data_IF_115461477885
#
_entry.id   IF_115461477885
#
_cell.length_a   1.000
_cell.length_b   1.000
_cell.length_c   1.000
_cell.angle_alpha   90.00
_cell.angle_beta   90.00
_cell.angle_gamma   90.00
#
_symmetry.space_group_name_H-M   'P 1'
#
loop_
_entity.id
_entity.type
_entity.pdbx_description
1 polymer ?
#
# COMPACT_ATOMS: atom_id res chain seq x y z
N UNK A 1 -5.07 16.45 5.19
CA UNK A 1 -3.49 15.88 5.57
C UNK A 1 -2.23 16.47 5.08
N UNK A 2 -2.30 16.90 4.09
CA UNK A 2 -1.53 18.01 3.14
C UNK A 2 0.10 17.84 3.20
N UNK A 3 1.03 17.33 3.09
CA UNK A 3 2.27 16.98 3.25
C UNK A 3 2.76 16.83 4.86
N UNK A 4 1.84 16.82 5.50
CA UNK A 4 2.07 16.69 7.31
C UNK A 4 3.24 15.55 7.42
N UNK A 5 3.16 14.89 6.91
CA UNK A 5 4.30 13.73 7.10
C UNK A 5 5.68 14.19 6.47
N UNK A 6 5.62 14.94 5.46
CA UNK A 6 7.04 15.91 4.65
C UNK A 6 7.16 16.46 5.74
N UNK A 7 6.77 17.41 6.11
CA UNK A 7 6.64 18.59 7.00
C UNK A 7 7.10 17.87 8.33
N UNK A 8 6.92 17.15 9.03
CA UNK A 8 7.45 16.31 10.27
C UNK A 8 8.63 15.53 10.12
N UNK A 9 8.99 14.85 8.87
CA UNK A 9 10.21 14.45 8.27
C UNK A 9 11.25 15.42 8.34
N UNK A 10 10.79 16.51 7.76
CA UNK A 10 11.85 17.96 7.48
C UNK A 10 12.83 18.35 8.82
N UNK A 11 11.21 18.65 9.96
CA UNK A 11 11.68 19.32 11.07
C UNK A 11 12.16 18.54 11.85
N UNK A 12 12.36 16.76 12.04
CA UNK A 12 13.00 15.92 12.54
C UNK A 12 14.15 15.86 11.59
N UNK A 13 14.84 15.85 10.99
CA UNK A 13 15.75 15.81 9.86
C UNK A 13 17.00 17.42 10.31
N UNK A 14 16.12 18.04 10.85
CA UNK A 14 16.47 19.60 10.69
C UNK A 14 16.91 19.51 12.48
N UNK A 15 16.35 18.59 13.39
CA UNK A 15 16.82 18.35 14.53
C UNK A 15 15.91 19.81 15.08
N UNK A 16 14.58 20.29 14.71
CA UNK A 16 13.93 21.30 15.39
C UNK A 16 13.11 20.44 16.22
N UNK A 17 12.87 19.14 16.44
CA UNK A 17 11.85 18.48 16.85
C UNK A 17 12.23 16.75 17.06
N UNK A 18 12.56 16.29 18.14
CA UNK A 18 13.01 14.86 18.49
C UNK A 18 12.36 13.46 17.62
N UNK A 19 12.67 13.10 16.93
CA UNK A 19 12.07 11.76 16.60
C UNK A 19 12.84 10.66 15.67
N UNK A 20 11.96 9.31 15.13
CA UNK A 20 12.91 9.06 14.43
C UNK A 20 12.95 9.27 13.10
N UNK A 21 14.08 7.99 12.51
CA UNK A 21 14.34 8.52 10.91
C UNK A 21 12.96 8.09 10.16
N UNK A 22 12.49 8.95 9.41
CA UNK A 22 11.20 8.91 8.76
C UNK A 22 11.14 9.02 7.43
N UNK A 23 10.43 8.01 6.71
CA UNK A 23 10.12 8.54 5.22
C UNK A 23 9.00 8.57 4.91
N UNK A 24 8.53 9.94 3.83
CA UNK A 24 7.58 9.93 3.75
C UNK A 24 6.94 10.11 2.54
N UNK A 25 5.23 9.47 2.21
CA UNK A 25 5.12 9.31 1.27
C UNK A 25 3.83 10.57 0.78
N UNK A 26 3.62 11.34 1.47
CA UNK A 26 3.10 12.24 1.13
C UNK A 26 1.13 11.39 0.48
N UNK A 27 0.99 11.88 -0.42
CA UNK A 27 -0.44 11.45 -0.62
C UNK A 27 -0.33 9.83 -1.69
N UNK A 28 -1.62 8.62 -1.52
CA UNK A 28 -1.72 7.76 -1.58
C UNK A 28 -1.91 7.86 -3.30
N UNK A 29 -1.58 7.23 -3.99
CA UNK A 29 -1.64 7.51 -5.63
C UNK A 29 -2.49 6.05 -5.55
N UNK A 30 -3.48 6.69 -6.56
CA UNK A 30 -4.42 4.91 -7.15
C UNK A 30 -5.12 5.80 -8.55
N UNK A 31 -6.01 4.63 -8.82
CA UNK A 31 -6.88 4.87 -9.84
C UNK A 31 -8.31 5.15 -9.82
N UNK A 32 -8.89 5.55 -11.04
CA UNK A 32 -10.15 5.86 -10.81
C UNK A 32 -11.11 4.77 -10.27
N UNK A 33 -11.86 4.81 -9.28
CA UNK A 33 -12.21 3.69 -8.87
C UNK A 33 -11.75 2.25 -7.88
N UNK A 34 -10.48 2.97 -7.94
CA UNK A 34 -9.56 1.99 -6.27
C UNK A 34 -9.95 2.54 -5.32
N UNK A 35 -9.83 1.75 -4.36
CA UNK A 35 -9.92 1.37 -2.91
C UNK A 35 -9.75 2.84 -2.51
N UNK A 36 -8.55 3.76 -2.95
CA UNK A 36 -7.69 5.04 -2.75
C UNK A 36 -8.94 6.11 -3.09
N UNK A 37 -9.84 5.72 -3.89
CA UNK A 37 -10.80 6.49 -5.08
C UNK A 37 -12.16 6.50 -4.57
N UNK A 38 -12.29 5.69 -2.90
CA UNK A 38 -13.31 5.13 -2.35
C UNK A 38 -13.98 6.02 -1.77
N UNK A 39 -13.38 7.59 -1.32
CA UNK A 39 -13.59 8.02 -0.08
C UNK A 39 -13.49 7.99 1.31
N UNK A 40 -13.15 6.69 1.56
CA UNK A 40 -12.57 6.35 3.14
C UNK A 40 -11.11 7.04 3.14
N UNK A 41 -10.44 7.74 1.85
CA UNK A 41 -9.36 7.97 1.92
C UNK A 41 -9.35 9.84 1.88
N UNK A 42 -10.45 9.99 1.86
CA UNK A 42 -10.57 11.53 1.69
C UNK A 42 -9.35 12.76 1.99
N UNK A 43 -9.15 13.30 0.96
CA UNK A 43 -7.79 14.48 1.27
C UNK A 43 -6.80 13.83 1.48
N UNK A 44 -6.49 12.23 1.48
CA UNK A 44 -4.93 11.55 1.36
C UNK A 44 -4.67 10.93 -0.07
N UNK A 45 -5.77 10.80 -1.09
CA UNK A 45 -5.40 10.38 -2.28
C UNK A 45 -5.02 11.63 -3.26
N UNK A 46 -4.18 10.77 -4.17
CA UNK A 46 -3.94 11.23 -5.59
C UNK A 46 -4.34 10.30 -6.97
N UNK A 47 -5.72 10.73 -7.39
CA UNK A 47 -5.84 9.69 -8.95
C UNK A 47 -5.27 10.50 -9.75
N UNK A 48 -4.93 9.50 -10.84
CA UNK A 48 -4.31 9.09 -11.72
C UNK A 48 -4.98 8.47 -12.79
N UNK A 49 -5.18 8.09 -13.83
CA UNK A 49 -5.12 6.88 -14.83
C UNK A 49 -4.60 7.20 -15.73
N UNK A 50 -4.24 5.69 -16.46
CA UNK A 50 -3.10 5.38 -17.49
C UNK A 50 -1.39 5.74 -17.09
N UNK A 51 -0.75 4.96 -17.89
CA UNK A 51 0.67 5.22 -17.57
C UNK A 51 1.20 6.33 -17.50
N UNK A 52 0.30 7.75 -18.57
CA UNK A 52 1.46 8.97 -18.53
C UNK A 52 0.82 9.88 -17.89
N UNK A 53 -0.36 10.06 -16.99
CA UNK A 53 -0.86 10.77 -15.83
C UNK A 53 -0.12 10.12 -14.87
N UNK A 54 -0.58 8.59 -14.80
CA UNK A 54 0.39 8.12 -13.38
C UNK A 54 2.07 8.64 -13.70
N UNK A 55 2.80 8.59 -14.46
CA UNK A 55 4.25 9.41 -14.35
C UNK A 55 4.18 10.99 -13.94
N UNK A 56 3.21 11.53 -14.31
CA UNK A 56 2.33 12.99 -14.12
C UNK A 56 3.01 13.20 -12.56
N UNK A 57 1.91 12.34 -12.21
CA UNK A 57 1.43 12.06 -10.60
C UNK A 57 3.05 11.95 -9.67
N UNK A 58 3.58 11.09 -10.50
CA UNK A 58 4.66 10.74 -9.35
C UNK A 58 5.67 12.01 -9.75
N UNK A 59 5.94 12.59 -10.54
CA UNK A 59 6.94 13.84 -10.57
C UNK A 59 6.51 14.80 -9.73
N UNK A 60 5.06 15.28 -9.69
CA UNK A 60 4.23 15.74 -8.64
C UNK A 60 4.76 15.54 -7.48
N UNK A 61 4.62 14.29 -6.81
CA UNK A 61 4.72 13.76 -5.77
C UNK A 61 6.40 14.07 -5.40
N UNK A 62 7.18 13.91 -6.25
CA UNK A 62 9.01 14.15 -6.02
C UNK A 62 8.81 15.54 -5.95
N UNK A 63 8.50 16.36 -7.21
CA UNK A 63 8.53 18.18 -6.47
C UNK A 63 7.64 18.45 -5.18
N UNK A 64 6.82 17.75 -4.54
CA UNK A 64 6.28 18.07 -3.33
C UNK A 64 7.74 17.12 -2.12
N UNK A 65 8.16 16.79 -2.69
CA UNK A 65 9.63 16.52 -1.78
C UNK A 65 9.37 14.90 -1.01
N UNK A 66 8.91 13.57 -1.47
CA UNK A 66 8.37 12.56 -0.99
C UNK A 66 9.29 11.76 -0.83
N UNK A 67 9.87 10.42 -0.15
CA UNK A 67 10.93 10.17 -0.45
C UNK A 67 10.24 8.45 -0.80
N UNK A 68 8.86 7.99 -0.67
CA UNK A 68 8.72 7.10 -1.10
C UNK A 68 7.04 7.49 -2.32
N UNK A 69 6.77 6.79 -3.07
CA UNK A 69 5.32 6.42 -3.74
C UNK A 69 4.63 5.67 -3.24
N UNK A 70 3.62 5.76 -2.66
CA UNK A 70 2.76 4.91 -1.96
C UNK A 70 1.25 4.66 -3.31
N UNK A 71 1.15 3.15 -3.46
CA UNK A 71 -0.02 2.79 -4.00
C UNK A 71 -0.69 1.80 -3.58
N UNK A 72 -2.17 1.20 -4.23
CA UNK A 72 -2.63 0.06 -3.84
C UNK A 72 -3.12 -0.38 -4.97
N UNK A 73 -2.57 -1.54 -5.33
CA UNK A 73 -2.26 -2.39 -5.88
C UNK A 73 -3.29 -3.59 -6.18
N UNK A 74 -3.71 -3.64 -4.87
CA UNK A 74 -5.67 -4.60 -4.71
C UNK A 74 -6.00 -3.50 -3.84
N UNK A 75 -7.63 -4.29 -3.76
CA UNK A 75 -8.50 -3.67 -2.92
C UNK A 75 -8.38 -3.88 -1.10
N UNK A 76 -8.95 -3.14 -0.39
CA UNK A 76 -8.86 -3.17 0.97
C UNK A 76 -10.46 -3.44 1.46
N UNK A 77 -10.81 -4.01 2.43
CA UNK A 77 -11.86 -4.40 2.99
C UNK A 77 -13.11 -3.06 3.43
N UNK A 78 -12.83 -2.22 3.81
CA UNK A 78 -13.32 -1.14 3.95
C UNK A 78 -13.68 -0.57 2.80
N UNK A 79 -13.34 -1.04 1.69
CA UNK A 79 -14.39 -0.07 0.87
C UNK A 79 -15.48 -1.25 0.48
N UNK A 80 -16.56 -0.24 -0.47
CA UNK A 80 -17.85 -1.10 -0.27
C UNK A 80 -18.17 -1.74 -1.72
N UNK A 81 -16.93 -1.33 -2.61
CA UNK A 81 -16.90 -1.69 -4.06
C UNK A 81 -16.07 -2.36 -4.57
N UNK A 82 -14.73 -2.77 -3.84
CA UNK A 82 -13.84 -3.06 -4.08
C UNK A 82 -13.39 -4.29 -3.40
N UNK A 83 -12.27 -5.39 -3.55
CA UNK A 83 -12.56 -6.43 -2.70
C UNK A 83 -10.63 -6.99 -2.78
N UNK A 84 -10.31 -7.43 -1.73
CA UNK A 84 -8.71 -7.34 -1.67
C UNK A 84 -8.07 -8.52 -2.28
N UNK A 85 -8.92 -9.39 -3.63
CA UNK A 85 -8.19 -9.69 -4.82
C UNK A 85 -8.48 -9.30 -5.78
N UNK A 86 -8.72 -8.00 -5.49
CA UNK A 86 -9.36 -7.15 -7.44
C UNK A 86 -7.83 -6.43 -7.32
N UNK A 87 -7.64 -6.40 -8.52
CA UNK A 87 -6.70 -5.48 -8.67
C UNK A 87 -6.96 -4.40 -9.12
N UNK A 88 -6.17 -3.39 -8.88
CA UNK A 88 -7.11 -1.87 -9.33
C UNK A 88 -5.89 -1.46 -10.25
N UNK A 89 -4.53 -1.70 -10.70
CA UNK A 89 -3.98 -1.56 -11.82
C UNK A 89 -3.43 -2.33 -12.71
N UNK A 90 -3.89 -1.74 -14.21
CA UNK A 90 -2.92 -2.70 -14.79
C UNK A 90 -1.08 -2.42 -15.13
N UNK A 91 -0.53 -3.84 -15.51
CA UNK A 91 0.05 -4.16 -15.29
C UNK A 91 1.57 -2.86 -16.02
N UNK A 92 1.30 -1.96 -17.04
CA UNK A 92 1.70 -1.01 -17.78
C UNK A 92 1.59 0.32 -16.71
N UNK A 93 0.86 0.25 -16.10
CA UNK A 93 0.41 1.74 -15.16
C UNK A 93 1.13 1.50 -13.76
N UNK A 94 1.19 0.24 -13.60
CA UNK A 94 2.22 -0.10 -11.78
C UNK A 94 4.11 -0.43 -12.91
N UNK A 95 4.02 -0.62 -13.92
CA UNK A 95 5.58 -0.77 -14.51
C UNK A 95 5.50 1.18 -14.89
N UNK A 96 5.10 1.89 -15.37
CA UNK A 96 5.13 3.47 -15.11
C UNK A 96 5.30 3.88 -14.26
N UNK A 97 4.29 3.41 -13.16
CA UNK A 97 4.79 4.01 -11.69
C UNK A 97 6.38 4.08 -10.90
N UNK A 98 6.61 2.30 -11.11
CA UNK A 98 8.01 2.18 -10.99
C UNK A 98 8.97 2.51 -11.65
N UNK A 99 9.34 2.72 -12.50
CA UNK A 99 9.93 3.23 -14.01
C UNK A 99 10.23 4.76 -13.47
N UNK A 100 9.06 5.21 -13.56
CA UNK A 100 9.58 6.98 -13.06
C UNK A 100 9.99 6.95 -11.74
N UNK A 101 9.53 6.31 -10.69
CA UNK A 101 9.89 6.52 -9.00
C UNK A 101 11.57 6.53 -9.34
N UNK A 102 11.99 5.67 -9.75
CA UNK A 102 13.13 4.70 -10.02
C UNK A 102 14.51 5.72 -10.53
N UNK A 103 13.54 6.26 -11.78
CA UNK A 103 14.34 7.04 -12.44
C UNK A 103 15.14 8.31 -11.85
N UNK A 104 14.08 8.90 -10.68
CA UNK A 104 14.20 9.94 -9.47
C UNK A 104 14.75 9.50 -8.24
N UNK A 105 15.22 8.31 -8.21
CA UNK A 105 15.56 8.04 -6.99
C UNK A 105 14.89 8.22 -5.98
N UNK A 106 13.32 7.63 -5.56
CA UNK A 106 12.60 7.50 -5.06
C UNK A 106 12.15 5.75 -5.24
N UNK A 107 11.19 5.36 -3.72
CA UNK A 107 11.29 4.10 -3.81
C UNK A 107 9.75 3.65 -3.85
N UNK A 108 8.89 2.67 -4.08
CA UNK A 108 7.68 2.76 -4.35
C UNK A 108 7.43 1.36 -3.67
N UNK A 109 6.16 1.90 -2.53
CA UNK A 109 5.70 1.67 -1.79
C UNK A 109 4.41 0.86 -2.00
N UNK A 110 3.77 -0.64 -1.90
CA UNK A 110 2.16 -0.78 -1.89
C UNK A 110 1.47 -1.32 -1.06
N UNK A 111 0.11 -1.00 -0.71
CA UNK A 111 -0.57 -1.90 -0.06
C UNK A 111 -0.75 -3.08 -1.12
N UNK A 112 -0.91 -4.35 -0.91
CA UNK A 112 -1.11 -5.84 -1.49
C UNK A 112 -1.54 -6.59 -0.59
N UNK A 113 -3.01 -7.47 -0.66
CA UNK A 113 -3.14 -8.08 -0.01
C UNK A 113 -2.82 -9.44 -0.44
N UNK A 114 -3.64 -9.76 -1.99
CA UNK A 114 -3.56 -10.64 -2.69
C UNK A 114 -2.79 -11.43 -2.97
N UNK A 115 -2.24 -12.83 -3.50
CA UNK A 115 -0.71 -13.49 -3.88
C UNK A 115 -1.17 -12.91 -5.51
N UNK A 116 -2.25 -12.05 -6.47
CA UNK A 116 -1.73 -11.59 -7.69
C UNK A 116 -1.46 -10.04 -7.13
N UNK A 117 -1.87 -9.57 -6.69
CA UNK A 117 -0.79 -8.00 -6.41
C UNK A 117 0.36 -8.46 -5.80
N UNK A 118 0.70 -9.06 -4.93
CA UNK A 118 2.37 -9.40 -4.68
C UNK A 118 2.84 -9.84 -5.83
N UNK A 119 2.57 -10.63 -6.38
CA UNK A 119 2.77 -11.07 -7.69
C UNK A 119 3.45 -10.14 -9.00
N UNK A 120 2.20 -8.96 -9.18
CA UNK A 120 2.44 -7.66 -9.56
C UNK A 120 3.34 -6.65 -9.42
N UNK A 121 3.53 -7.16 -7.92
CA UNK A 121 4.39 -5.66 -6.96
C UNK A 121 5.75 -6.36 -7.30
N UNK A 122 6.27 -7.53 -7.07
CA UNK A 122 7.42 -8.11 -7.28
C UNK A 122 7.67 -8.71 -8.90
N UNK A 123 7.19 -8.35 -9.76
CA UNK A 123 7.27 -8.43 -11.11
C UNK A 123 7.92 -7.06 -11.86
N UNK A 124 6.97 -6.13 -11.20
CA UNK A 124 7.15 -4.44 -11.76
C UNK A 124 8.36 -3.95 -10.54
N UNK A 125 8.69 -4.73 -9.48
CA UNK A 125 9.97 -3.58 -9.16
C UNK A 125 9.98 -3.05 -7.76
N UNK A 126 8.42 -3.03 -7.12
CA UNK A 126 8.02 -2.19 -5.91
C UNK A 126 8.95 -2.81 -5.18
N UNK A 127 9.38 -2.01 -4.38
CA UNK A 127 10.38 -1.98 -2.89
C UNK A 127 9.77 -2.42 -1.89
N UNK A 128 8.88 -2.09 -1.44
CA UNK A 128 8.07 -2.25 -0.22
C UNK A 128 6.68 -2.80 -0.25
N UNK A 129 6.05 -4.13 0.34
CA UNK A 129 5.25 -4.54 -0.09
C UNK A 129 4.25 -4.51 1.53
N UNK A 130 2.95 -3.95 1.68
CA UNK A 130 2.34 -3.96 2.77
C UNK A 130 2.12 -4.84 3.07
N UNK A 131 1.43 -5.75 4.00
CA UNK A 131 0.37 -7.05 4.22
C UNK A 131 0.64 -8.29 3.76
N UNK A 132 0.58 -8.48 2.45
CA UNK A 132 0.61 -9.75 1.64
C UNK A 132 0.04 -11.00 2.38
N UNK A 133 -1.53 -10.86 2.52
CA UNK A 133 -2.01 -11.87 3.69
C UNK A 133 -2.56 -12.79 2.96
N UNK A 134 -2.56 -12.86 1.96
CA UNK A 134 -2.93 -14.11 1.16
C UNK A 134 -2.45 -14.74 -0.06
N UNK A 135 -0.69 -15.03 0.15
CA UNK A 135 0.43 -15.71 -0.66
C UNK A 135 -0.19 -16.83 -0.89
N UNK A 136 -0.09 -17.04 -2.09
CA UNK A 136 0.27 -18.95 -2.67
C UNK A 136 1.55 -19.23 -2.85
N UNK A 137 1.98 -20.43 -2.71
CA UNK A 137 2.83 -20.73 -3.20
C UNK A 137 4.16 -20.04 -4.45
N UNK A 138 3.48 -19.70 -5.50
CA UNK A 138 4.30 -18.83 -6.42
C UNK A 138 4.45 -17.11 -6.02
N UNK A 139 4.12 -16.93 -5.04
CA UNK A 139 3.61 -15.31 -5.02
C UNK A 139 5.12 -15.38 -3.71
N UNK A 140 4.86 -16.76 -2.96
CA UNK A 140 6.21 -16.89 -1.87
C UNK A 140 7.52 -16.97 -2.68
N UNK A 141 7.32 -17.77 -3.54
CA UNK A 141 8.93 -18.47 -4.37
C UNK A 141 9.38 -16.77 -5.15
N UNK A 142 8.76 -15.84 -5.52
CA UNK A 142 8.89 -14.86 -6.22
C UNK A 142 9.27 -13.84 -4.99
N UNK A 143 8.69 -14.05 -4.29
CA UNK A 143 9.38 -13.19 -2.72
C UNK A 143 10.79 -13.86 -2.36
N UNK A 144 10.91 -14.68 -2.46
CA UNK A 144 12.17 -15.45 -1.51
C UNK A 144 13.16 -15.41 -2.99
N UNK A 145 13.16 -15.28 -4.36
CA UNK A 145 13.78 -14.83 -5.28
C UNK A 145 14.29 -13.63 -5.34
N UNK A 146 13.13 -12.91 -4.53
CA UNK A 146 13.02 -11.02 -4.72
C UNK A 146 13.71 -10.64 -3.48
N UNK A 147 14.22 -11.02 -2.28
CA UNK A 147 14.65 -10.96 -1.06
C UNK A 147 15.38 -9.92 -0.91
N UNK A 148 16.55 -9.76 -1.49
CA UNK A 148 17.41 -9.05 -1.69
C UNK A 148 17.20 -7.39 -2.21
N UNK A 149 15.42 -7.12 -3.02
CA UNK A 149 15.51 -5.92 -3.10
C UNK A 149 13.88 -5.91 -2.89
N UNK A 150 13.44 -6.81 -2.39
CA UNK A 150 11.91 -6.48 -1.61
C UNK A 150 11.74 -6.40 -0.02
N UNK A 151 10.79 -5.51 0.47
CA UNK A 151 10.83 -5.79 1.63
C UNK A 151 9.13 -6.18 1.88
N UNK A 152 9.01 -6.58 2.62
CA UNK A 152 7.14 -7.40 2.95
C UNK A 152 7.02 -7.02 4.51
N UNK A 153 6.09 -6.18 4.77
CA UNK A 153 5.72 -5.95 5.89
C UNK A 153 4.48 -6.23 6.12
N UNK A 154 4.28 -7.42 7.18
CA UNK A 154 2.94 -8.13 7.40
C UNK A 154 2.31 -6.94 8.17
N UNK A 155 0.97 -7.17 8.17
CA UNK A 155 -0.11 -6.18 9.05
C UNK A 155 -0.73 -6.82 9.53
N UNK A 156 -0.77 -7.75 10.24
CA UNK A 156 -2.17 -8.52 11.16
C UNK A 156 -2.69 -7.49 11.99
N UNK A 157 -1.49 -7.19 12.72
CA UNK A 157 -2.37 -5.81 13.73
C UNK A 157 -3.73 -4.88 13.55
N UNK A 158 -3.56 -4.91 12.39
CA UNK A 158 -4.98 -4.31 11.45
C UNK A 158 -6.16 -4.75 11.59
N UNK A 159 -6.42 -6.11 11.24
CA UNK A 159 -6.99 -7.53 11.09
C UNK A 159 -7.33 -7.22 12.91
N UNK A 160 -6.11 -7.81 13.54
CA UNK A 160 -6.94 -7.54 15.36
C UNK A 160 -7.24 -6.86 15.43
N UNK A 161 -6.78 -5.54 15.14
CA UNK A 161 -7.15 -4.09 16.14
C UNK A 161 -8.86 -4.30 15.55
N UNK A 162 -9.04 -3.89 13.99
CA UNK A 162 -10.71 -4.39 13.75
C UNK A 162 -10.97 -5.05 14.62
N UNK A 163 -11.36 -6.60 14.94
CA UNK A 163 -12.30 -7.56 15.46
C UNK A 163 -11.61 -7.27 17.19
N UNK A 164 -11.05 -6.53 17.56
CA UNK A 164 -10.63 -6.50 18.81
C UNK A 164 -11.58 -4.95 19.01
N UNK A 165 -11.31 -4.19 18.48
CA UNK A 165 -12.03 -2.73 19.00
C UNK A 165 -12.75 -1.83 17.67
N UNK A 166 -13.30 -3.01 16.96
CA UNK A 166 -14.21 -2.07 16.11
C UNK A 166 -15.20 -0.95 16.38
N UNK A 167 -16.37 -1.33 17.53
CA UNK A 167 -17.11 0.03 17.85
C UNK A 167 -16.43 0.78 18.35
N UNK A 168 -14.96 0.83 18.75
CA UNK A 168 -14.36 2.05 18.99
C UNK A 168 -14.13 2.88 17.82
N UNK A 169 -14.64 2.21 16.67
CA UNK A 169 -14.26 3.10 15.40
C UNK A 169 -15.37 2.97 14.15
N UNK A 170 -16.54 2.78 15.53
CA UNK A 170 -17.73 2.80 14.76
C UNK A 170 -18.45 2.14 13.90
N UNK A 171 -17.50 1.06 13.87
CA UNK A 171 -17.81 -0.54 12.75
C UNK A 171 -18.50 -1.71 14.11
N UNK A 172 -19.55 -2.07 13.69
CA UNK A 172 -20.24 -3.43 14.36
C UNK A 172 -18.75 -4.34 14.00
N UNK A 173 -19.43 -5.83 15.09
CA UNK A 173 -18.63 -6.86 15.01
C UNK A 173 -19.42 -7.68 13.77
N UNK A 174 -20.53 -7.75 13.64
CA UNK A 174 -21.31 -7.89 12.21
C UNK A 174 -20.43 -7.94 11.11
N UNK A 175 -20.52 -6.37 10.72
CA UNK A 175 -19.89 -5.60 9.51
C UNK A 175 -18.04 -6.51 9.38
N UNK A 176 -17.85 -6.66 10.78
CA UNK A 176 -16.08 -7.26 10.56
C UNK A 176 -16.06 -8.52 10.03
N UNK A 177 -16.80 -9.73 10.29
CA UNK A 177 -17.11 -10.47 9.74
C UNK A 177 -17.68 -10.56 8.74
N UNK A 178 -18.68 -10.05 8.06
CA UNK A 178 -18.95 -10.04 6.72
C UNK A 178 -17.92 -9.77 5.21
N UNK A 179 -17.27 -9.07 6.60
CA UNK A 179 -16.05 -8.44 5.47
C UNK A 179 -14.70 -9.54 5.38
N UNK A 180 -14.49 -10.62 6.38
CA UNK A 180 -14.07 -11.81 6.10
C UNK A 180 -12.67 -11.18 7.26
N UNK A 181 -12.67 -10.44 7.25
CA UNK A 181 -11.09 -10.28 8.15
C UNK A 181 -10.77 -11.36 9.14
N UNK A 182 -12.12 -12.06 9.63
CA UNK A 182 -11.20 -13.48 10.11
C UNK A 182 -10.83 -14.40 9.43
N UNK A 183 -11.02 -14.70 8.66
CA UNK A 183 -10.31 -15.34 7.15
C UNK A 183 -9.14 -15.14 7.10
N UNK A 184 -8.76 -13.86 6.93
CA UNK A 184 -7.95 -12.84 6.72
C UNK A 184 -6.57 -12.94 7.55
N UNK A 185 -7.04 -13.05 8.97
CA UNK A 185 -6.27 -13.01 10.20
C UNK A 185 -5.40 -14.52 9.87
N UNK A 186 -6.25 -15.47 9.43
CA UNK A 186 -5.82 -17.38 9.72
C UNK A 186 -4.94 -16.88 7.94
N UNK A 187 -5.34 -16.30 7.21
CA UNK A 187 -4.19 -16.84 5.60
C UNK A 187 -3.03 -15.63 6.30
N UNK A 188 -3.12 -14.54 6.83
CA UNK A 188 -1.87 -13.84 7.03
C UNK A 188 -0.93 -14.73 7.59
N UNK A 189 -1.61 -15.23 8.68
CA UNK A 189 -0.57 -15.99 9.44
C UNK A 189 -0.04 -17.37 8.45
N UNK A 190 -0.78 -17.66 7.69
CA UNK A 190 -0.20 -18.62 6.89
C UNK A 190 0.81 -18.09 5.92
N UNK A 191 0.83 -16.90 5.49
CA UNK A 191 1.52 -16.38 4.76
C UNK A 191 2.77 -15.94 5.46
N UNK A 192 2.93 -15.35 6.54
CA UNK A 192 4.21 -15.13 7.56
C UNK A 192 5.01 -16.64 7.64
N UNK A 193 4.06 -17.56 7.39
CA UNK A 193 4.81 -18.53 8.02
C UNK A 193 5.51 -19.19 6.31
N UNK A 194 5.15 -19.12 5.47
CA UNK A 194 5.68 -19.11 3.80
C UNK A 194 6.72 -18.61 3.36
N UNK A 195 6.70 -17.33 4.10
CA UNK A 195 8.14 -16.07 4.30
C UNK A 195 9.41 -16.89 4.75
#
# INVERSE_FOLDING_TARGET
IHRVDITLRSAIKDRKIPGPRLAAAGKDLGVSGSTVDSGVFDGLEQIADGPWELRKAVRQQRRDGVDIVKIFIDGEGVCEHCTQHELSFHDDEVSAIVDEAHRHGLRVACHSRSAAGVKQAVRYGVDYIAHANFLDEEAADMLYEARDRVFVGPGIIWELGLMEHCESLGLTSEWVRERGYEDEVEASIKSVQMM
#
